data_IF_564839330992
#
_entry.id   IF_564839330992
#
_cell.length_a   1.000
_cell.length_b   1.000
_cell.length_c   1.000
_cell.angle_alpha   90.00
_cell.angle_beta   90.00
_cell.angle_gamma   90.00
#
_symmetry.space_group_name_H-M   'P 1'
#
loop_
_entity.id
_entity.type
_entity.pdbx_description
1 polymer ?
#
# COMPACT_ATOMS: atom_id res chain seq x y z
N UNK A 1 -11.23 -29.37 96.34
CA UNK A 1 -9.72 -29.54 96.06
C UNK A 1 -9.49 -30.09 94.88
N UNK A 2 -9.54 -29.08 93.59
CA UNK A 2 -8.14 -29.99 92.78
C UNK A 2 -8.05 -28.73 91.64
N UNK A 3 -6.83 -27.95 91.47
CA UNK A 3 -6.98 -27.16 89.82
C UNK A 3 -6.85 -27.74 88.53
N UNK A 4 -7.66 -26.85 87.97
CA UNK A 4 -7.09 -26.99 86.13
C UNK A 4 -6.79 -26.04 85.63
N UNK A 5 -6.17 -26.39 84.75
CA UNK A 5 -5.07 -25.39 83.74
C UNK A 5 -5.87 -24.70 82.49
N UNK A 6 -5.29 -23.34 82.74
CA UNK A 6 -5.32 -22.53 81.39
C UNK A 6 -4.63 -23.07 79.82
N UNK A 7 -5.20 -23.00 78.86
CA UNK A 7 -4.56 -23.26 77.24
C UNK A 7 -5.29 -22.23 77.10
N UNK A 8 -4.26 -21.12 76.27
CA UNK A 8 -4.57 -20.20 75.54
C UNK A 8 -4.00 -21.31 74.16
N UNK A 9 -5.17 -20.80 73.46
CA UNK A 9 -5.15 -21.02 71.87
C UNK A 9 -5.38 -19.39 70.54
N UNK A 10 -3.72 -19.94 70.26
CA UNK A 10 -3.60 -18.39 69.35
C UNK A 10 -4.34 -18.92 68.07
N UNK A 11 -5.01 -17.52 67.50
CA UNK A 11 -5.66 -17.77 65.88
C UNK A 11 -4.88 -17.96 65.40
N UNK A 12 -4.78 -18.69 64.33
CA UNK A 12 -3.51 -19.12 62.89
C UNK A 12 -4.17 -17.76 62.04
N UNK A 13 -2.89 -17.04 61.24
CA UNK A 13 -3.07 -16.34 60.41
C UNK A 13 -2.93 -16.35 58.91
N UNK A 14 -3.66 -17.59 58.82
CA UNK A 14 -3.50 -18.05 56.96
C UNK A 14 -4.83 -18.27 56.32
N UNK A 15 -6.09 -17.53 56.56
CA UNK A 15 -7.32 -17.36 56.28
C UNK A 15 -7.91 -16.22 55.41
N UNK A 16 -6.58 -15.37 54.44
CA UNK A 16 -6.42 -14.13 54.40
C UNK A 16 -5.72 -14.18 52.60
N UNK A 17 -6.11 -14.85 52.01
CA UNK A 17 -5.48 -15.15 50.96
C UNK A 17 -6.13 -15.76 49.22
N UNK A 18 -7.43 -15.42 49.54
CA UNK A 18 -8.38 -15.82 48.45
C UNK A 18 -9.33 -14.64 48.00
N UNK A 19 -9.57 -13.88 47.46
CA UNK A 19 -10.25 -12.62 47.33
C UNK A 19 -9.88 -12.15 45.92
N UNK A 20 -10.83 -12.67 45.00
CA UNK A 20 -11.17 -12.25 43.63
C UNK A 20 -10.34 -10.88 43.14
N UNK A 21 -9.56 -11.46 42.00
CA UNK A 21 -9.05 -10.52 41.43
C UNK A 21 -9.84 -10.59 39.91
N UNK A 22 -11.12 -9.52 39.97
CA UNK A 22 -11.83 -9.28 38.76
C UNK A 22 -11.21 -8.43 38.28
N UNK A 23 -10.58 -8.72 36.94
CA UNK A 23 -9.80 -8.20 36.24
C UNK A 23 -11.12 -7.56 34.80
N UNK A 24 -11.54 -6.42 35.08
CA UNK A 24 -12.05 -6.19 33.94
C UNK A 24 -11.98 -5.70 32.19
N UNK A 25 -11.66 -6.98 31.62
CA UNK A 25 -11.26 -6.05 30.38
C UNK A 25 -12.23 -5.44 29.70
N UNK A 26 -11.78 -4.19 30.07
CA UNK A 26 -12.37 -3.15 28.87
C UNK A 26 -11.70 -3.92 27.49
N UNK A 27 -12.65 -4.54 27.15
CA UNK A 27 -11.99 -5.08 25.29
C UNK A 27 -12.62 -3.45 24.82
N UNK A 28 -11.71 -2.79 24.26
CA UNK A 28 -11.44 -2.01 23.00
C UNK A 28 -11.62 -2.51 21.74
N UNK A 29 -13.34 -2.88 21.54
CA UNK A 29 -13.37 -3.32 20.24
C UNK A 29 -12.23 -2.31 19.15
N UNK A 30 -11.40 -3.00 18.52
CA UNK A 30 -10.93 -2.31 17.55
C UNK A 30 -12.00 -2.81 16.47
N UNK A 31 -12.34 -1.51 16.18
CA UNK A 31 -13.04 -1.16 14.84
C UNK A 31 -12.59 -2.35 13.59
N UNK A 32 -12.87 -3.58 13.32
CA UNK A 32 -12.36 -4.30 12.32
C UNK A 32 -12.37 -3.29 10.68
N UNK A 33 -10.94 -2.35 10.81
CA UNK A 33 -10.63 -1.99 9.56
C UNK A 33 -10.91 -2.67 8.64
N UNK A 34 -11.81 -2.69 7.03
CA UNK A 34 -12.48 -2.96 6.09
C UNK A 34 -10.84 -3.57 5.97
N UNK A 35 -10.94 -4.76 5.11
CA UNK A 35 -9.46 -5.32 4.41
C UNK A 35 -9.48 -4.13 3.29
N UNK A 36 -8.22 -4.10 3.50
CA UNK A 36 -7.59 -3.23 1.93
C UNK A 36 -7.99 -3.95 1.03
N UNK A 37 -8.23 -3.35 -0.25
CA UNK A 37 -8.45 -3.86 -1.00
C UNK A 37 -6.89 -3.68 -2.07
N UNK A 38 -6.79 -4.65 -2.51
CA UNK A 38 -5.45 -4.64 -3.23
C UNK A 38 -5.81 -4.30 -4.91
N UNK A 39 -4.68 -3.56 -5.03
CA UNK A 39 -4.92 -3.37 -6.96
C UNK A 39 -4.06 -4.11 -7.47
N UNK A 40 -4.46 -5.21 -8.32
CA UNK A 40 -3.58 -6.32 -9.00
C UNK A 40 -3.17 -5.96 -10.54
N UNK A 41 -3.79 -4.77 -11.03
CA UNK A 41 -3.68 -4.11 -12.01
C UNK A 41 -4.54 -2.91 -12.60
N UNK A 42 -4.24 -2.29 -13.90
CA UNK A 42 -4.20 -1.25 -13.92
C UNK A 42 -3.32 0.19 -13.88
N UNK A 43 -3.53 1.30 -14.43
CA UNK A 43 -2.60 2.79 -14.29
C UNK A 43 -3.27 3.99 -13.67
N UNK A 44 -1.96 5.02 -13.13
CA UNK A 44 -2.46 6.15 -13.17
C UNK A 44 -1.58 6.65 -14.07
N UNK A 45 -1.97 7.63 -14.63
CA UNK A 45 -1.39 8.33 -15.94
C UNK A 45 -1.09 9.86 -15.39
N UNK A 46 -0.35 10.41 -15.38
CA UNK A 46 -0.05 11.76 -15.00
C UNK A 46 0.63 12.42 -16.32
N UNK A 47 -0.13 13.25 -17.11
CA UNK A 47 0.94 13.95 -18.08
C UNK A 47 0.90 15.45 -18.30
N UNK A 48 2.50 16.13 -18.74
CA UNK A 48 2.28 17.69 -18.41
C UNK A 48 1.53 18.38 -19.37
N UNK A 49 0.57 18.05 -19.89
CA UNK A 49 -0.55 19.06 -20.82
C UNK A 49 -2.08 18.76 -20.23
N UNK A 50 -2.07 17.66 -19.64
CA UNK A 50 -3.80 17.19 -19.57
C UNK A 50 -4.05 16.91 -17.72
N UNK A 51 -5.31 16.79 -17.73
CA UNK A 51 -5.77 15.97 -16.60
C UNK A 51 -5.32 14.52 -16.22
N UNK A 52 -4.81 13.95 -15.28
CA UNK A 52 -4.78 13.16 -14.96
C UNK A 52 -5.54 11.75 -14.48
N UNK A 53 -4.94 10.51 -15.39
CA UNK A 53 -5.88 9.07 -15.47
C UNK A 53 -6.08 8.25 -15.01
N UNK A 54 -7.19 7.57 -14.10
CA UNK A 54 -6.96 6.57 -13.27
C UNK A 54 -7.49 5.76 -13.28
N UNK A 55 -7.32 4.46 -13.71
CA UNK A 55 -8.14 2.54 -13.95
C UNK A 55 -7.18 1.86 -13.03
N UNK A 56 -8.00 1.29 -12.18
CA UNK A 56 -7.80 0.64 -10.83
C UNK A 56 -8.64 -0.61 -11.19
N UNK A 57 -7.83 -1.56 -10.87
CA UNK A 57 -8.62 -3.23 -11.17
C UNK A 57 -8.44 -3.97 -9.64
N UNK A 58 -9.03 -4.26 -9.14
CA UNK A 58 -8.91 -5.55 -8.29
C UNK A 58 -9.96 -6.84 -8.03
N UNK A 59 -9.88 -7.35 -7.48
CA UNK A 59 -10.96 -8.51 -7.14
C UNK A 59 -12.07 -7.78 -6.93
N UNK A 60 -13.75 -8.25 -7.70
CA UNK A 60 -14.79 -7.37 -7.85
C UNK A 60 -14.40 -6.12 -7.66
N UNK A 61 -13.51 -4.88 -8.07
CA UNK A 61 -13.24 -3.56 -8.11
C UNK A 61 -12.83 -3.01 -9.48
N UNK A 62 -13.11 -2.34 -9.91
CA UNK A 62 -13.23 -1.89 -11.38
C UNK A 62 -13.49 0.18 -11.26
N UNK A 63 -11.99 0.30 -11.55
CA UNK A 63 -12.34 2.36 -10.95
C UNK A 63 -12.23 2.57 -12.35
N UNK A 64 -12.68 4.00 -12.76
CA UNK A 64 -12.35 4.34 -13.99
C UNK A 64 -12.62 6.13 -13.44
N UNK A 65 -11.56 7.26 -13.67
CA UNK A 65 -11.94 8.52 -13.72
C UNK A 65 -10.66 9.68 -14.14
N UNK A 66 -10.91 10.80 -13.88
CA UNK A 66 -10.09 11.86 -14.21
C UNK A 66 -10.07 12.68 -12.65
N UNK A 67 -8.46 12.43 -12.23
CA UNK A 67 -8.24 13.54 -11.50
C UNK A 67 -7.52 14.85 -12.59
N UNK A 68 -8.36 16.07 -12.02
CA UNK A 68 -8.25 17.33 -12.88
C UNK A 68 -6.81 17.87 -12.41
N UNK A 69 -6.02 18.88 -13.56
CA UNK A 69 -4.61 19.23 -13.58
C UNK A 69 -4.51 19.73 -12.01
N UNK A 70 -3.15 19.02 -11.38
CA UNK A 70 -2.54 19.85 -10.49
C UNK A 70 -1.19 20.36 -10.83
N UNK A 71 -0.70 21.70 -10.25
CA UNK A 71 0.52 21.81 -10.56
C UNK A 71 1.23 21.15 -9.64
N UNK A 72 1.38 20.31 -8.77
CA UNK A 72 1.84 19.43 -8.13
C UNK A 72 1.41 18.19 -8.88
N UNK A 73 1.09 17.65 -9.80
CA UNK A 73 1.41 16.66 -10.93
C UNK A 73 3.03 16.86 -11.80
N UNK A 74 3.06 18.03 -11.85
CA UNK A 74 4.45 18.53 -12.64
C UNK A 74 5.50 18.32 -11.39
N UNK A 75 6.31 17.47 -12.22
CA UNK A 75 8.26 17.12 -11.52
C UNK A 75 8.47 18.86 -12.30
N UNK A 76 8.00 19.71 -11.35
CA UNK A 76 8.95 21.20 -12.13
C UNK A 76 10.56 20.92 -12.61
N UNK A 77 10.80 20.23 -11.92
CA UNK A 77 12.45 20.45 -11.36
C UNK A 77 13.29 19.30 -12.23
N UNK A 78 12.94 18.46 -13.01
CA UNK A 78 13.88 17.53 -13.36
C UNK A 78 14.18 17.90 -14.91
N UNK A 79 13.87 18.73 -15.95
CA UNK A 79 15.24 19.26 -16.68
C UNK A 79 14.77 20.23 -17.59
N UNK A 80 14.82 21.69 -17.02
CA UNK A 80 14.55 22.82 -17.46
C UNK A 80 16.02 23.55 -17.60
N UNK A 81 16.75 23.16 -16.66
CA UNK A 81 18.32 23.91 -17.16
C UNK A 81 19.48 22.91 -17.28
N UNK A 82 20.34 22.27 -18.17
CA UNK A 82 21.45 21.40 -18.47
C UNK A 82 22.67 21.89 -17.06
N UNK A 83 23.19 20.22 -16.54
CA UNK A 83 22.84 19.33 -17.07
C UNK A 83 21.49 18.49 -16.15
N UNK A 84 20.75 17.72 -16.90
CA UNK A 84 19.98 16.69 -16.56
C UNK A 84 20.78 16.26 -15.72
N UNK A 85 20.70 15.66 -14.81
CA UNK A 85 21.65 14.29 -13.69
C UNK A 85 21.45 13.94 -12.45
N UNK A 86 20.15 14.80 -11.70
CA UNK A 86 19.98 14.78 -10.56
C UNK A 86 19.84 13.56 -10.26
N UNK A 87 19.18 12.82 -8.77
CA UNK A 87 18.58 12.01 -8.29
C UNK A 87 17.34 12.54 -7.73
N UNK A 88 16.09 11.94 -8.40
CA UNK A 88 14.73 11.96 -8.26
C UNK A 88 14.34 11.56 -7.71
N UNK A 89 13.04 11.46 -6.88
CA UNK A 89 11.97 10.40 -6.95
C UNK A 89 10.62 10.65 -7.98
N UNK A 90 10.03 9.86 -8.47
CA UNK A 90 8.68 9.90 -8.99
C UNK A 90 7.48 10.15 -8.29
N UNK A 91 7.64 10.32 -6.42
CA UNK A 91 6.45 10.07 -5.60
C UNK A 91 6.16 10.87 -5.48
N UNK A 92 4.72 10.93 -5.87
CA UNK A 92 3.24 12.20 -5.70
C UNK A 92 2.24 11.43 -4.42
N UNK A 93 1.55 12.24 -4.09
CA UNK A 93 0.47 12.05 -3.11
C UNK A 93 -0.40 13.20 -3.25
N UNK A 94 -2.08 12.98 -3.30
CA UNK A 94 -2.71 14.05 -3.45
C UNK A 94 -3.90 13.64 -2.98
N UNK A 95 -5.00 14.61 -2.87
CA UNK A 95 -6.57 14.65 -1.86
C UNK A 95 -7.00 15.18 -2.77
N UNK A 96 -8.12 14.73 -3.28
CA UNK A 96 -8.94 15.35 -4.23
C UNK A 96 -10.76 14.69 -3.91
N UNK A 97 -11.23 15.94 -4.15
CA UNK A 97 -13.06 15.98 -3.67
C UNK A 97 -13.98 16.56 -5.24
N UNK A 98 -14.87 15.54 -5.32
CA UNK A 98 -15.71 16.27 -6.24
C UNK A 98 -16.11 17.23 -6.57
N UNK A 99 -16.30 17.97 -5.09
CA UNK A 99 -16.76 18.97 -4.60
C UNK A 99 -16.36 20.42 -4.81
N UNK A 100 -14.49 20.21 -5.02
CA UNK A 100 -13.52 21.17 -5.31
C UNK A 100 -13.47 21.16 -6.37
N UNK A 101 -13.98 22.43 -6.86
CA UNK A 101 -13.82 22.34 -8.49
C UNK A 101 -12.24 23.30 -8.39
N UNK A 102 -11.42 22.82 -9.68
CA UNK A 102 -10.59 23.36 -10.34
C UNK A 102 -10.61 24.57 -11.17
N UNK A 103 -10.15 25.97 -10.80
CA UNK A 103 -10.49 27.25 -11.52
C UNK A 103 -10.17 27.16 -12.56
N UNK A 104 -9.63 26.08 -13.90
CA UNK A 104 -9.36 26.22 -15.17
C UNK A 104 -9.76 25.18 -15.69
N UNK A 105 -10.35 23.79 -15.02
CA UNK A 105 -10.59 22.37 -15.96
C UNK A 105 -12.26 22.22 -15.26
N UNK A 106 -12.56 22.71 -13.61
CA UNK A 106 -14.16 21.86 -13.28
C UNK A 106 -13.62 20.74 -12.36
N UNK A 107 -14.31 20.03 -12.01
CA UNK A 107 -14.06 19.22 -10.64
C UNK A 107 -12.75 18.76 -10.77
N UNK A 108 -11.95 18.89 -9.47
CA UNK A 108 -10.65 17.94 -9.27
C UNK A 108 -10.50 16.48 -9.65
N UNK A 109 -11.60 15.66 -9.34
CA UNK A 109 -11.55 14.24 -9.75
C UNK A 109 -13.04 13.99 -10.22
N UNK A 110 -13.62 13.18 -11.26
CA UNK A 110 -14.33 12.81 -11.79
C UNK A 110 -14.05 11.34 -12.09
N UNK A 111 -15.44 10.70 -12.59
CA UNK A 111 -15.29 9.40 -12.79
C UNK A 111 -16.64 8.46 -12.46
N UNK A 112 -16.15 7.28 -12.25
CA UNK A 112 -17.03 6.31 -11.11
C UNK A 112 -16.06 4.87 -10.94
N UNK A 113 -16.63 3.94 -9.97
CA UNK A 113 -16.44 2.87 -9.78
C UNK A 113 -17.42 1.70 -9.62
N UNK A 114 -16.94 0.53 -10.30
CA UNK A 114 -17.90 -0.70 -9.70
C UNK A 114 -17.16 -1.25 -8.73
N UNK A 115 -18.31 -1.75 -7.58
CA UNK A 115 -17.74 -3.11 -6.97
C UNK A 115 -19.20 -4.43 -6.98
N UNK A 116 -18.95 -5.56 -7.41
CA UNK A 116 -19.63 -6.64 -8.11
C UNK A 116 -20.62 -5.58 -9.36
N UNK A 117 -21.56 -5.69 -8.58
CA UNK A 117 -22.80 -5.05 -9.43
C UNK A 117 -23.42 -3.66 -9.44
N UNK A 118 -22.95 -3.15 -8.14
CA UNK A 118 -22.99 -1.95 -7.81
C UNK A 118 -21.94 -1.02 -8.75
N UNK A 119 -22.76 -0.01 -8.94
CA UNK A 119 -21.94 1.76 -9.49
C UNK A 119 -22.27 2.96 -8.61
N UNK A 120 -20.96 3.44 -8.15
CA UNK A 120 -20.57 4.68 -7.79
C UNK A 120 -20.03 5.60 -8.48
N UNK A 121 -20.96 7.08 -7.94
CA UNK A 121 -19.70 8.11 -8.74
C UNK A 121 -18.56 7.81 -7.72
N UNK A 122 -17.02 8.47 -8.03
CA UNK A 122 -16.09 9.23 -7.24
C UNK A 122 -17.02 10.57 -7.25
N UNK A 123 -16.51 10.15 -5.52
CA UNK A 123 -16.73 12.14 -4.12
C UNK A 123 -15.32 12.43 -3.82
N UNK A 124 -14.52 11.40 -3.62
CA UNK A 124 -13.42 11.75 -3.06
C UNK A 124 -12.42 10.88 -3.29
N UNK A 125 -11.02 10.61 -4.06
CA UNK A 125 -10.37 10.60 -4.04
C UNK A 125 -8.76 10.65 -3.26
N UNK A 126 -8.09 10.12 -2.01
CA UNK A 126 -6.77 10.42 -1.57
C UNK A 126 -5.96 9.49 -1.63
N UNK A 127 -4.60 9.60 -2.52
CA UNK A 127 -3.51 8.50 -2.71
C UNK A 127 -2.15 8.83 -2.40
N UNK A 128 -1.97 8.40 -2.35
CA UNK A 128 0.21 8.25 -2.33
C UNK A 128 0.61 7.19 -2.87
N UNK A 129 1.53 7.43 -3.55
CA UNK A 129 2.42 6.73 -4.09
C UNK A 129 4.13 7.03 -4.01
N UNK A 130 4.86 6.00 -3.61
CA UNK A 130 6.09 5.88 -2.86
C UNK A 130 7.01 5.44 -4.11
N UNK A 131 8.34 6.10 -4.60
CA UNK A 131 8.49 5.26 -5.95
C UNK A 131 10.19 5.16 -4.82
N UNK A 132 11.20 4.59 -5.85
CA UNK A 132 12.51 4.63 -5.57
C UNK A 132 13.16 6.05 -6.31
N UNK A 133 14.14 6.57 -6.03
CA UNK A 133 15.15 7.13 -6.91
C UNK A 133 15.71 6.92 -8.29
N UNK A 134 15.25 7.96 -8.75
CA UNK A 134 15.70 7.73 -9.99
C UNK A 134 16.55 8.75 -10.85
N UNK A 135 17.71 9.04 -11.98
CA UNK A 135 18.12 9.75 -12.55
C UNK A 135 17.54 9.76 -14.06
N UNK A 136 17.06 11.00 -14.46
CA UNK A 136 16.92 11.60 -15.44
C UNK A 136 17.64 11.36 -16.73
N UNK A 137 16.84 10.55 -17.85
CA UNK A 137 18.26 10.49 -18.81
C UNK A 137 18.78 12.00 -19.46
N UNK A 138 19.74 12.17 -20.13
CA UNK A 138 20.13 13.39 -20.40
C UNK A 138 20.27 14.30 -21.91
N UNK A 139 19.25 13.89 -21.98
CA UNK A 139 19.36 13.77 -23.41
C UNK A 139 17.63 13.59 -24.21
N UNK A 140 17.00 13.25 -23.28
CA UNK A 140 15.79 12.66 -23.04
C UNK A 140 15.30 11.22 -23.16
N UNK A 141 14.69 10.83 -22.90
CA UNK A 141 14.40 9.26 -22.40
C UNK A 141 13.27 8.58 -21.64
N UNK A 142 13.38 7.20 -21.44
CA UNK A 142 12.45 6.33 -20.57
C UNK A 142 13.29 6.52 -19.21
N UNK A 143 12.17 6.89 -17.93
CA UNK A 143 13.32 5.64 -16.64
C UNK A 143 12.28 5.25 -16.05
N UNK A 144 12.46 3.82 -15.60
CA UNK A 144 11.23 3.15 -14.45
C UNK A 144 11.80 3.04 -13.27
N UNK A 145 11.10 2.69 -12.06
CA UNK A 145 11.64 2.75 -10.99
C UNK A 145 10.41 2.07 -10.10
N UNK A 146 10.68 0.73 -9.48
CA UNK A 146 9.41 0.49 -8.90
C UNK A 146 8.37 0.91 -7.66
N UNK A 147 7.02 0.77 -7.67
CA UNK A 147 6.39 2.08 -6.85
C UNK A 147 5.98 1.23 -5.47
N UNK A 148 5.33 1.56 -4.67
CA UNK A 148 4.50 1.43 -3.74
C UNK A 148 3.19 2.38 -3.63
N UNK A 149 1.94 1.99 -3.81
CA UNK A 149 0.20 2.66 -3.71
C UNK A 149 -0.33 2.56 -2.33
N UNK A 150 -0.52 3.21 -1.84
CA UNK A 150 -1.84 3.71 -0.45
C UNK A 150 -2.69 4.77 -1.11
N UNK A 151 -3.99 4.80 -0.75
CA UNK A 151 -5.07 5.02 -1.10
C UNK A 151 -6.49 5.05 -0.44
N UNK A 152 -7.12 5.66 -0.69
CA UNK A 152 -8.79 5.81 -0.05
C UNK A 152 -9.75 6.60 -0.97
N UNK A 153 -10.69 5.46 -1.42
CA UNK A 153 -11.78 6.09 -2.52
C UNK A 153 -12.77 6.05 -1.99
N UNK A 154 -13.67 7.23 -1.75
CA UNK A 154 -14.62 7.01 -1.68
C UNK A 154 -15.73 7.70 -2.41
N UNK A 155 -17.08 6.89 -2.56
CA UNK A 155 -17.92 7.36 -3.77
C UNK A 155 -19.45 6.97 -3.28
N UNK A 156 -20.29 7.50 -3.74
CA UNK A 156 -21.84 7.60 -3.75
C UNK A 156 -22.95 6.36 -4.78
N UNK A 157 -23.54 5.76 -4.45
CA UNK A 157 -24.23 4.92 -5.57
C UNK A 157 -25.61 5.62 -6.11
N UNK A 158 -26.53 5.68 -7.08
CA UNK A 158 -27.71 5.80 -7.56
C UNK A 158 -28.36 6.19 -5.83
N UNK A 159 -28.74 5.25 -5.10
CA UNK A 159 -29.40 5.41 -4.28
C UNK A 159 -28.84 6.26 -3.11
N UNK A 160 -28.10 6.80 -3.42
CA UNK A 160 -27.54 7.94 -1.96
C UNK A 160 -26.40 7.05 -0.85
N UNK A 161 -26.31 6.06 -0.95
CA UNK A 161 -25.76 5.27 -0.24
C UNK A 161 -23.90 5.35 -0.67
N UNK A 162 -23.18 5.84 0.47
CA UNK A 162 -21.77 5.97 0.41
C UNK A 162 -20.82 5.09 0.69
N UNK A 163 -19.78 4.90 0.11
CA UNK A 163 -19.00 4.04 0.76
C UNK A 163 -17.75 4.21 0.42
N UNK A 164 -16.73 4.13 1.50
CA UNK A 164 -15.08 4.46 1.51
C UNK A 164 -14.23 3.26 1.34
N UNK A 165 -13.16 2.82 0.48
CA UNK A 165 -12.42 1.62 0.62
C UNK A 165 -11.06 2.39 0.47
N UNK A 166 -10.49 1.39 1.44
CA UNK A 166 -8.88 1.57 1.66
C UNK A 166 -8.12 0.68 0.43
N UNK A 167 -7.05 0.87 -0.19
CA UNK A 167 -6.65 0.77 -1.37
C UNK A 167 -5.12 0.58 -1.42
N UNK A 168 -4.97 -0.82 -1.61
CA UNK A 168 -3.05 -0.85 -1.68
C UNK A 168 -2.81 -1.60 -2.89
N UNK A 169 -1.34 -1.32 -3.18
CA UNK A 169 -0.83 -2.03 -4.56
C UNK A 169 0.74 -1.34 -4.54
N UNK A 170 0.96 -1.60 -6.04
CA UNK A 170 2.59 -1.81 -6.22
C UNK A 170 2.72 -1.84 -7.62
N UNK A 171 3.72 -1.94 -8.24
CA UNK A 171 4.23 -1.55 -9.43
C UNK A 171 5.42 -0.94 -10.00
N UNK A 172 5.50 -0.56 -11.53
CA UNK A 172 6.26 -0.20 -12.19
C UNK A 172 6.03 1.44 -12.91
N UNK A 173 6.28 2.16 -11.97
CA UNK A 173 6.58 3.83 -12.45
C UNK A 173 7.21 3.87 -13.34
N UNK A 174 6.67 4.63 -14.73
CA UNK A 174 7.81 4.90 -15.96
C UNK A 174 7.25 5.75 -16.59
N UNK A 175 8.35 7.42 -16.34
CA UNK A 175 8.54 8.50 -16.51
C UNK A 175 9.39 8.70 -17.85
N UNK A 176 8.66 9.92 -18.49
CA UNK A 176 9.01 9.93 -19.86
C UNK A 176 9.89 11.62 -19.62
N UNK A 177 11.04 11.33 -20.74
CA UNK A 177 11.73 12.57 -20.55
C UNK A 177 11.88 12.92 -22.08
N UNK A 178 11.74 14.71 -22.49
CA UNK A 178 12.01 15.27 -24.11
C UNK A 178 13.24 16.06 -23.10
N UNK A 179 13.87 16.74 -24.19
CA UNK A 179 15.23 17.68 -24.40
C UNK A 179 14.79 18.63 -23.47
N UNK A 180 13.58 19.24 -23.26
CA UNK A 180 12.77 20.09 -22.09
C UNK A 180 12.36 19.98 -21.25
N UNK A 181 12.12 18.77 -20.92
CA UNK A 181 11.85 18.51 -19.56
C UNK A 181 11.07 16.95 -19.37
N UNK A 182 10.44 16.60 -18.05
CA UNK A 182 9.77 15.89 -18.00
C UNK A 182 8.43 16.04 -18.89
N UNK A 183 7.64 14.97 -19.35
CA UNK A 183 6.62 14.73 -20.23
C UNK A 183 5.56 13.99 -19.68
N UNK A 184 5.91 13.11 -19.10
CA UNK A 184 4.66 12.53 -18.44
C UNK A 184 5.24 10.83 -17.39
N UNK A 185 4.46 10.57 -16.66
CA UNK A 185 4.25 9.12 -15.78
C UNK A 185 3.30 8.70 -15.74
N UNK A 186 3.50 7.05 -16.26
CA UNK A 186 2.74 6.28 -16.22
C UNK A 186 2.91 5.28 -14.62
N UNK A 187 2.00 5.18 -14.07
CA UNK A 187 1.84 4.36 -12.82
C UNK A 187 1.22 3.00 -12.97
N UNK A 188 2.15 1.76 -13.27
CA UNK A 188 1.56 0.41 -14.24
C UNK A 188 1.27 -0.04 -13.19
N UNK A 189 0.20 -0.36 -12.40
CA UNK A 189 0.11 -1.54 -11.24
C UNK A 189 -0.49 -3.14 -11.74
N UNK A 190 0.68 -4.07 -10.60
CA UNK A 190 1.31 -5.06 -10.96
C UNK A 190 0.84 -6.36 -10.23
N UNK A 191 0.23 -7.26 -10.35
CA UNK A 191 0.37 -8.19 -8.86
C UNK A 191 1.56 -8.50 -8.44
N UNK A 192 1.75 -8.64 -7.14
CA UNK A 192 3.00 -8.73 -6.59
C UNK A 192 3.11 -10.26 -6.99
N UNK A 193 4.85 -10.13 -8.22
CA UNK A 193 5.23 -11.75 -8.41
C UNK A 193 6.02 -12.55 -7.47
N UNK A 194 5.16 -13.73 -6.97
CA UNK A 194 4.86 -14.18 -5.55
C UNK A 194 6.56 -14.48 -5.79
N UNK A 195 6.80 -13.73 -4.61
CA UNK A 195 8.61 -13.95 -3.98
C UNK A 195 8.85 -15.32 -4.13
N UNK A 196 9.53 -15.88 -4.51
CA UNK A 196 10.15 -17.25 -4.16
C UNK A 196 9.89 -17.85 -2.95
N UNK A 197 8.76 -19.12 -2.77
CA UNK A 197 8.90 -19.03 -1.17
C UNK A 197 10.39 -19.66 -0.47
N UNK A 198 10.44 -19.64 0.56
CA UNK A 198 11.70 -20.07 1.60
C UNK A 198 11.81 -21.54 0.56
N UNK A 199 10.99 -21.88 1.09
CA UNK A 199 10.95 -23.62 0.84
C UNK A 199 11.63 -23.87 -1.09
N UNK A 200 11.43 -22.86 -1.77
CA UNK A 200 11.88 -23.08 -3.14
C UNK A 200 13.70 -22.58 -3.15
N UNK A 201 13.96 -21.79 -2.11
CA UNK A 201 15.43 -21.23 -1.73
C UNK A 201 15.88 -22.93 -1.02
N UNK A 202 14.82 -23.38 -0.35
CA UNK A 202 15.41 -24.68 0.73
C UNK A 202 15.46 -25.71 0.02
N UNK A 203 14.87 -25.75 -1.28
CA UNK A 203 15.09 -26.94 -2.39
C UNK A 203 15.99 -26.90 -3.35
N UNK A 204 16.19 -25.55 -3.83
CA UNK A 204 17.54 -25.35 -4.14
C UNK A 204 18.80 -25.18 -3.53
N UNK A 205 19.05 -25.05 -2.44
CA UNK A 205 19.82 -25.34 -1.52
C UNK A 205 20.44 -27.19 -0.90
N UNK A 206 19.10 -27.77 -0.72
CA UNK A 206 19.42 -29.19 -0.62
C UNK A 206 19.67 -30.09 -1.72
N UNK A 207 19.33 -29.84 -3.23
CA UNK A 207 19.46 -29.96 -4.42
C UNK A 207 21.32 -29.98 -5.03
N UNK A 208 21.80 -28.53 -4.55
CA UNK A 208 23.00 -28.48 -4.44
C UNK A 208 23.84 -29.36 -3.75
N UNK A 209 23.63 -29.43 -1.93
CA UNK A 209 24.51 -30.23 -1.61
C UNK A 209 24.43 -31.62 -1.42
N UNK A 210 22.77 -32.08 -2.47
CA UNK A 210 22.78 -33.59 -2.74
C UNK A 210 23.45 -34.55 -3.64
N UNK A 211 24.26 -32.95 -5.00
CA UNK A 211 24.70 -33.43 -5.86
C UNK A 211 26.14 -32.99 -5.17
N UNK A 212 26.68 -32.46 -4.52
CA UNK A 212 28.21 -32.30 -4.28
C UNK A 212 28.39 -33.83 -3.24
N UNK A 213 27.65 -34.12 -2.29
CA UNK A 213 27.94 -35.29 -1.73
C UNK A 213 27.89 -36.41 -2.73
N UNK A 214 27.10 -36.54 -3.50
CA UNK A 214 26.69 -37.63 -4.50
C UNK A 214 27.99 -37.68 -5.31
N UNK A 215 28.62 -36.51 -5.79
CA UNK A 215 29.94 -36.49 -6.24
C UNK A 215 30.90 -36.94 -5.89
N UNK A 216 31.19 -36.80 -4.54
CA UNK A 216 31.92 -37.04 -3.66
C UNK A 216 32.20 -38.78 -3.01
N UNK A 217 31.21 -39.41 -3.37
CA UNK A 217 31.09 -40.53 -2.83
C UNK A 217 31.70 -41.49 -4.27
N UNK A 218 31.79 -40.58 -5.41
CA UNK A 218 31.82 -41.34 -6.74
C UNK A 218 33.34 -41.45 -6.75
N UNK A 219 34.22 -40.40 -6.35
CA UNK A 219 35.62 -40.16 -6.17
C UNK A 219 36.08 -40.96 -5.01
N UNK A 220 35.96 -41.78 -4.30
CA UNK A 220 35.93 -42.42 -2.93
C UNK A 220 36.05 -43.95 -3.16
N UNK A 221 35.28 -44.35 -4.45
CA UNK A 221 35.05 -45.54 -4.76
C UNK A 221 35.71 -46.20 -5.77
N UNK A 222 36.59 -44.94 -6.52
CA UNK A 222 37.18 -44.75 -8.22
C UNK A 222 38.91 -45.35 -7.54
#
# INVERSE_FOLDING_TARGET
MNATNVISMRPNRDLARVFCLTMTMVGVSTAASADEITITNGWISLLQSSDAEIHLQAAGLLVGGRMGSDPGYHFQNACYQSPCGGVYELSIHDSLSASTPDPVFGQTVGGSFALGADLFRIDAFAYEIVTGAIVPPPSGGGVSTPFRFTGSLTGTNASGVQRTFLLAGAGTATAGYAPYGWVGTGYTFESPSATPEPASLALLGSGLLGIFGAARRRRVNA
#
